data_IF_501729144524
#
_entry.id   IF_501729144524
#
_cell.length_a   1.000
_cell.length_b   1.000
_cell.length_c   1.000
_cell.angle_alpha   90.00
_cell.angle_beta   90.00
_cell.angle_gamma   90.00
#
_symmetry.space_group_name_H-M   'P 1'
#
loop_
_entity.id
_entity.type
_entity.pdbx_description
1 polymer ?
#
# COMPACT_ATOMS: atom_id res chain seq x y z
N UNK A 1 -7.90 19.14 4.42
CA UNK A 1 -7.61 17.85 4.09
C UNK A 1 -8.89 16.77 3.25
N UNK A 2 -10.00 16.77 4.59
CA UNK A 2 -10.74 16.05 3.75
C UNK A 2 -11.31 16.72 3.05
N UNK A 3 -11.53 17.79 2.52
CA UNK A 3 -12.44 18.28 1.07
C UNK A 3 -11.56 18.08 -0.13
N UNK A 4 -10.32 17.68 -0.22
CA UNK A 4 -9.44 16.95 -1.08
C UNK A 4 -10.10 15.74 -1.32
N UNK A 5 -9.70 14.84 -0.12
CA UNK A 5 -10.03 13.57 -0.53
C UNK A 5 -11.20 13.46 -1.00
N UNK A 6 -12.72 13.93 -0.75
CA UNK A 6 -13.55 13.62 -1.51
C UNK A 6 -13.83 14.45 -2.90
N UNK A 7 -12.66 15.22 -3.46
CA UNK A 7 -12.43 15.40 -4.59
C UNK A 7 -12.31 14.61 -5.51
N UNK A 8 -11.30 13.85 -4.92
CA UNK A 8 -10.75 12.58 -5.61
C UNK A 8 -11.64 11.28 -5.47
N UNK A 9 -12.44 11.53 -5.16
CA UNK A 9 -13.69 9.98 -5.40
C UNK A 9 -13.18 9.33 -6.72
N UNK A 10 -13.24 8.36 -6.60
CA UNK A 10 -13.66 7.47 -7.81
C UNK A 10 -13.91 6.23 -7.24
N UNK A 11 -14.43 5.47 -8.47
CA UNK A 11 -14.94 3.80 -7.89
C UNK A 11 -14.18 2.56 -9.07
N UNK A 12 -14.41 1.56 -8.68
CA UNK A 12 -13.47 0.20 -9.29
C UNK A 12 -13.95 0.05 -10.79
N UNK A 13 -15.71 0.43 -10.96
CA UNK A 13 -15.95 0.34 -12.48
C UNK A 13 -15.82 1.54 -13.47
N UNK A 14 -14.94 2.76 -13.16
CA UNK A 14 -13.83 3.41 -13.85
C UNK A 14 -12.91 3.11 -14.80
N UNK A 15 -12.00 1.97 -14.24
CA UNK A 15 -11.06 1.36 -14.56
C UNK A 15 -11.29 0.14 -15.34
N UNK A 16 -11.54 0.83 -16.84
CA UNK A 16 -11.17 -0.33 -18.21
C UNK A 16 -10.05 -1.23 -18.10
N UNK A 17 -10.13 -2.59 -17.69
CA UNK A 17 -9.64 -3.80 -17.88
C UNK A 17 -9.40 -4.62 -19.12
N UNK A 18 -10.28 -4.54 -19.76
CA UNK A 18 -10.67 -4.88 -21.03
C UNK A 18 -9.31 -5.07 -22.18
N UNK A 19 -8.18 -4.56 -22.43
CA UNK A 19 -6.94 -4.20 -22.47
C UNK A 19 -6.18 -5.52 -22.01
N UNK A 20 -6.13 -5.14 -20.27
CA UNK A 20 -4.87 -5.75 -19.60
C UNK A 20 -5.01 -7.34 -19.39
N UNK A 21 -6.21 -8.12 -19.65
CA UNK A 21 -5.87 -9.67 -19.97
C UNK A 21 -4.92 -9.63 -21.01
N UNK A 22 -4.96 -9.15 -22.28
CA UNK A 22 -4.33 -9.34 -23.19
C UNK A 22 -2.69 -9.09 -23.29
N UNK A 23 -2.52 -8.05 -22.76
CA UNK A 23 -0.96 -7.43 -22.01
C UNK A 23 -0.42 -8.86 -21.13
N UNK A 24 -1.28 -9.10 -20.16
CA UNK A 24 -0.86 -9.82 -19.13
C UNK A 24 -0.57 -11.29 -19.55
N UNK A 25 -1.24 -11.43 -20.73
CA UNK A 25 -0.83 -12.82 -21.29
C UNK A 25 0.60 -12.34 -21.98
N UNK A 26 0.88 -11.71 -22.79
CA UNK A 26 2.48 -10.99 -23.19
C UNK A 26 3.13 -10.95 -22.01
N UNK A 27 3.49 -10.80 -20.75
CA UNK A 27 4.05 -10.29 -20.35
C UNK A 27 5.06 -12.13 -19.86
N UNK A 28 6.01 -11.64 -19.79
CA UNK A 28 7.34 -13.21 -19.38
C UNK A 28 6.18 -13.83 -17.62
N UNK A 29 6.79 -14.89 -17.61
CA UNK A 29 6.56 -15.61 -16.15
C UNK A 29 7.04 -15.28 -15.28
N UNK A 30 8.76 -14.29 -14.94
CA UNK A 30 8.99 -13.20 -13.92
C UNK A 30 8.27 -12.41 -13.59
N UNK A 31 7.71 -11.15 -14.76
CA UNK A 31 7.00 -10.21 -14.58
C UNK A 31 5.21 -10.53 -14.11
N UNK A 32 4.68 -11.60 -14.38
CA UNK A 32 3.54 -12.19 -13.60
C UNK A 32 3.58 -12.70 -12.73
N UNK A 33 4.76 -13.28 -12.00
CA UNK A 33 4.71 -13.81 -10.50
C UNK A 33 5.30 -12.65 -10.07
N UNK A 34 5.77 -11.36 -9.97
CA UNK A 34 6.22 -10.26 -9.93
C UNK A 34 4.99 -9.29 -9.52
N UNK A 35 3.99 -9.57 -10.22
CA UNK A 35 2.71 -8.61 -10.26
C UNK A 35 1.87 -9.02 -9.81
N UNK A 36 1.58 -10.87 -9.38
CA UNK A 36 0.96 -11.60 -8.82
C UNK A 36 1.11 -11.07 -7.33
N UNK A 37 2.14 -11.29 -7.20
CA UNK A 37 2.82 -11.07 -5.56
C UNK A 37 2.23 -9.66 -5.00
N UNK A 38 2.92 -8.45 -6.12
CA UNK A 38 2.23 -6.88 -5.73
C UNK A 38 1.29 -7.08 -5.44
N UNK A 39 0.02 -7.47 -6.10
CA UNK A 39 -1.61 -7.20 -6.17
C UNK A 39 -1.77 -8.46 -4.84
N UNK A 40 -1.67 -8.95 -4.43
CA UNK A 40 -1.47 -9.75 -3.19
C UNK A 40 -0.48 -9.33 -1.96
N UNK A 41 -0.10 -8.97 -2.11
CA UNK A 41 0.38 -7.80 -0.98
C UNK A 41 -0.41 -6.66 -0.78
N UNK A 42 -0.98 -6.25 -1.58
CA UNK A 42 -2.19 -4.89 -1.39
C UNK A 42 -3.34 -5.17 -0.96
N UNK A 43 -3.68 -6.65 -1.61
CA UNK A 43 -5.16 -7.02 -1.24
C UNK A 43 -4.95 -7.35 0.32
N UNK A 44 -4.45 -7.77 0.82
CA UNK A 44 -4.06 -8.29 1.95
C UNK A 44 -3.53 -7.13 3.07
N UNK A 45 -2.45 -6.21 2.72
CA UNK A 45 -2.49 -4.89 3.45
C UNK A 45 -3.55 -4.02 3.54
N UNK A 46 -4.51 -3.35 2.86
CA UNK A 46 -5.66 -3.05 2.61
C UNK A 46 -6.95 -3.22 3.90
N UNK A 47 -7.06 -4.38 4.01
CA UNK A 47 -7.74 -4.92 4.96
C UNK A 47 -7.34 -4.58 6.81
N UNK A 48 -5.94 -4.66 6.90
CA UNK A 48 -5.28 -4.45 8.07
C UNK A 48 -5.47 -2.76 8.63
N UNK A 49 -5.02 -2.09 7.15
CA UNK A 49 -5.15 -0.88 7.29
C UNK A 49 -6.79 -0.05 7.59
N UNK A 50 -7.81 -0.68 7.55
CA UNK A 50 -9.49 -0.51 7.26
C UNK A 50 -9.38 -0.73 8.80
N UNK A 51 -8.82 -2.03 9.19
CA UNK A 51 -9.11 -2.88 10.70
C UNK A 51 -8.81 -1.50 12.14
N UNK A 52 -7.28 -1.54 11.33
CA UNK A 52 -6.41 -0.10 12.02
C UNK A 52 -7.61 1.01 11.98
N UNK A 53 -8.05 1.75 11.12
CA UNK A 53 -9.04 2.77 10.87
C UNK A 53 -10.03 2.99 11.74
N UNK A 54 -10.78 1.63 11.59
CA UNK A 54 -12.16 1.23 12.21
C UNK A 54 -11.90 1.12 13.67
N UNK A 55 -11.50 0.51 14.09
CA UNK A 55 -11.15 -0.47 15.57
C UNK A 55 -10.20 1.13 16.69
N UNK A 56 -9.31 1.62 15.96
CA UNK A 56 -8.39 2.19 16.72
C UNK A 56 -8.50 4.00 16.39
N UNK A 57 -8.30 4.51 14.89
CA UNK A 57 -8.40 5.93 14.92
C UNK A 57 -9.57 6.45 15.04
N UNK A 58 -10.50 6.01 13.95
CA UNK A 58 -11.28 6.64 14.43
C UNK A 58 -12.03 7.27 15.77
N UNK A 59 -12.30 5.87 16.51
CA UNK A 59 -12.60 6.02 18.25
C UNK A 59 -11.79 6.76 18.82
N UNK A 60 -10.67 6.98 18.52
CA UNK A 60 -9.82 7.57 19.52
C UNK A 60 -9.52 9.09 19.35
N UNK A 61 -9.58 9.50 18.04
CA UNK A 61 -9.78 10.79 17.73
C UNK A 61 -11.24 11.34 17.85
N UNK A 62 -11.36 12.45 18.73
CA UNK A 62 -12.04 13.11 18.60
C UNK A 62 -12.58 14.61 18.09
N UNK A 63 -11.72 14.72 17.35
CA UNK A 63 -11.73 16.22 16.58
C UNK A 63 -12.91 15.71 15.01
N UNK A 64 -13.97 16.42 14.94
CA UNK A 64 -14.86 16.04 13.91
C UNK A 64 -14.13 16.19 12.54
N UNK A 65 -13.42 17.19 12.18
CA UNK A 65 -12.96 17.08 10.68
C UNK A 65 -11.93 15.68 10.49
N UNK A 66 -11.36 15.50 11.01
CA UNK A 66 -10.43 14.47 11.41
C UNK A 66 -11.41 13.17 11.20
N UNK A 67 -12.70 12.77 11.89
CA UNK A 67 -13.58 11.59 11.82
C UNK A 67 -14.05 12.08 10.41
N UNK A 68 -14.43 13.00 9.82
CA UNK A 68 -14.89 13.24 8.03
C UNK A 68 -13.80 12.81 7.02
N UNK A 69 -12.37 12.91 7.87
CA UNK A 69 -11.28 12.34 7.24
C UNK A 69 -11.20 10.63 7.16
N UNK A 70 -11.10 10.40 8.21
CA UNK A 70 -11.30 8.52 8.19
C UNK A 70 -12.51 8.12 7.72
N UNK A 71 -13.67 9.24 8.09
CA UNK A 71 -14.96 8.09 7.51
C UNK A 71 -14.29 7.91 6.08
N UNK A 72 -14.19 9.00 5.04
CA UNK A 72 -14.05 8.43 3.60
C UNK A 72 -12.62 7.71 3.39
N UNK A 73 -11.75 7.94 4.26
CA UNK A 73 -10.14 6.97 4.04
C UNK A 73 -10.84 5.90 3.84
N UNK A 74 -11.63 5.31 5.14
CA UNK A 74 -12.51 3.71 5.02
C UNK A 74 -13.15 3.63 4.08
N UNK A 75 -13.76 4.58 3.69
CA UNK A 75 -14.76 4.19 2.03
C UNK A 75 -14.01 4.08 1.15
N UNK A 76 -12.38 4.80 0.89
CA UNK A 76 -11.68 4.61 -0.21
C UNK A 76 -10.67 3.58 -0.18
N UNK A 77 -10.72 3.24 0.84
CA UNK A 77 -9.97 1.76 1.40
C UNK A 77 -10.43 0.50 1.04
N UNK A 78 -11.98 0.54 1.20
CA UNK A 78 -13.05 -0.61 0.88
C UNK A 78 -12.91 -0.59 -1.21
N UNK A 79 -12.48 0.51 -1.56
CA UNK A 79 -12.63 0.69 -3.03
C UNK A 79 -11.49 0.00 -3.61
N UNK A 80 -10.18 0.53 -2.52
CA UNK A 80 -8.93 -0.38 -3.20
C UNK A 80 -8.95 -1.52 -3.40
N UNK A 81 -9.40 -1.98 -1.67
CA UNK A 81 -9.57 -3.68 -1.49
C UNK A 81 -10.54 -4.28 -3.01
N UNK A 82 -11.30 -3.44 -3.30
CA UNK A 82 -12.44 -3.82 -4.56
C UNK A 82 -11.33 -4.35 -5.59
N UNK A 83 -10.85 -2.71 -5.72
CA UNK A 83 -9.80 -2.84 -7.08
C UNK A 83 -8.84 -4.06 -7.28
N UNK A 84 -8.00 -4.03 -6.52
CA UNK A 84 -7.26 -5.42 -6.36
C UNK A 84 -7.68 -6.50 -6.55
N UNK A 85 -9.13 -6.76 -5.79
CA UNK A 85 -9.39 -8.05 -6.39
C UNK A 85 -9.76 -8.35 -7.17
N UNK A 86 -10.90 -7.50 -8.37
CA UNK A 86 -10.93 -7.22 -9.33
C UNK A 86 -9.89 -7.57 -10.38
N UNK A 87 -8.35 -6.96 -10.23
CA UNK A 87 -7.04 -6.92 -10.81
C UNK A 87 -6.75 -8.53 -10.92
N UNK A 88 -6.72 -9.02 -9.73
CA UNK A 88 -6.43 -10.71 -9.62
C UNK A 88 -7.24 -11.28 -9.87
N UNK A 89 -8.81 -10.92 -9.64
CA UNK A 89 -9.85 -11.51 -10.57
C UNK A 89 -9.62 -11.93 -12.31
N UNK A 90 -8.99 -10.72 -13.01
CA UNK A 90 -9.29 -10.89 -13.85
C UNK A 90 -7.87 -11.29 -14.62
N UNK A 91 -6.80 -11.13 -14.16
CA UNK A 91 -5.71 -11.23 -14.53
C UNK A 91 -5.52 -13.14 -14.50
N UNK A 92 -5.74 -13.46 -13.35
CA UNK A 92 -5.10 -14.68 -12.72
C UNK A 92 -6.25 -15.31 -12.96
N UNK A 93 -6.09 -16.28 -13.78
CA UNK A 93 -7.16 -17.39 -14.17
C UNK A 93 -7.44 -18.93 -13.39
N UNK A 94 -6.50 -19.58 -12.64
CA UNK A 94 -6.14 -20.44 -12.43
C UNK A 94 -6.84 -20.43 -11.17
N UNK A 95 -8.31 -20.79 -10.65
CA UNK A 95 -8.78 -21.18 -9.38
C UNK A 95 -7.53 -21.59 -7.90
N UNK A 96 -7.05 -22.31 -8.04
CA UNK A 96 -5.74 -22.98 -6.79
C UNK A 96 -4.84 -21.71 -7.03
N UNK A 97 -4.50 -20.66 -8.13
CA UNK A 97 -3.34 -19.97 -7.80
C UNK A 97 -4.15 -18.64 -7.28
N UNK A 98 -5.16 -18.25 -7.86
CA UNK A 98 -5.88 -17.09 -6.76
C UNK A 98 -6.15 -17.60 -5.05
N UNK A 99 -6.43 -18.99 -5.11
CA UNK A 99 -6.83 -19.84 -3.52
C UNK A 99 -5.31 -19.51 -2.50
N UNK A 100 -4.24 -19.20 -3.40
CA UNK A 100 -3.65 -19.44 -2.91
C UNK A 100 -2.49 -17.55 -2.53
N UNK A 101 -2.96 -17.29 -3.52
CA UNK A 101 -2.67 -15.84 -3.36
C UNK A 101 -3.94 -14.81 -2.60
N UNK A 102 -4.86 -15.18 -2.38
CA UNK A 102 -6.15 -14.81 -1.44
C UNK A 102 -5.59 -15.22 0.24
N UNK A 103 -5.15 -16.11 0.20
CA UNK A 103 -4.30 -16.34 1.21
C UNK A 103 -3.28 -16.29 1.68
N UNK A 104 -2.12 -15.27 1.25
CA UNK A 104 -0.71 -15.16 1.04
C UNK A 104 -0.50 -14.53 2.40
N UNK A 105 -0.68 -14.13 3.46
CA UNK A 105 -0.90 -13.88 4.53
C UNK A 105 0.14 -15.23 5.44
N UNK A 106 -0.93 -16.01 4.95
CA UNK A 106 -0.42 -17.56 5.81
C UNK A 106 0.62 -18.43 4.74
N UNK A 107 0.98 -17.88 3.20
CA UNK A 107 1.38 -19.00 2.51
C UNK A 107 2.66 -17.74 1.48
N UNK A 108 3.09 -16.73 2.19
CA UNK A 108 4.28 -15.91 1.61
C UNK A 108 4.89 -15.22 2.76
N UNK A 109 5.83 -15.48 2.80
CA UNK A 109 6.35 -15.52 4.04
C UNK A 109 7.11 -14.32 3.76
N UNK A 110 7.42 -12.78 2.69
CA UNK A 110 7.55 -11.84 2.19
C UNK A 110 6.58 -10.84 2.43
N UNK A 111 5.21 -11.10 2.57
CA UNK A 111 3.62 -10.48 2.59
C UNK A 111 3.95 -10.51 3.98
N UNK A 112 3.45 -11.72 4.48
CA UNK A 112 3.88 -12.00 6.14
C UNK A 112 4.70 -11.03 7.31
N UNK A 113 6.04 -11.19 6.94
CA UNK A 113 6.58 -10.12 7.69
C UNK A 113 6.13 -8.91 7.67
N UNK A 114 5.52 -8.00 6.34
CA UNK A 114 4.99 -6.49 6.33
C UNK A 114 3.68 -6.65 7.29
N UNK A 115 3.23 -7.85 7.16
CA UNK A 115 1.39 -7.92 7.94
C UNK A 115 1.85 -7.43 9.04
N UNK A 116 2.88 -8.82 9.90
CA UNK A 116 2.87 -9.17 11.38
C UNK A 116 3.81 -7.98 11.86
N UNK A 117 4.85 -6.66 10.81
CA UNK A 117 5.02 -5.64 11.45
C UNK A 117 3.85 -4.76 11.55
N UNK A 118 3.37 -4.50 10.93
CA UNK A 118 1.79 -3.79 10.72
C UNK A 118 1.26 -3.68 11.65
N UNK A 119 0.64 -5.39 11.96
CA UNK A 119 -0.47 -5.75 13.33
C UNK A 119 -0.17 -5.34 14.20
N UNK A 120 1.42 -5.95 15.01
CA UNK A 120 2.42 -5.61 15.75
C UNK A 120 1.87 -3.81 16.27
N UNK A 121 2.24 -3.26 15.30
CA UNK A 121 1.73 -1.72 15.83
C UNK A 121 0.54 -1.67 15.69
N UNK A 122 -0.57 -1.81 15.07
CA UNK A 122 -2.11 -1.82 15.42
C UNK A 122 -2.47 -1.95 17.06
N UNK A 123 -1.25 -2.66 17.39
CA UNK A 123 -1.99 -3.18 19.07
C UNK A 123 -1.46 -2.23 19.73
N UNK A 124 0.20 -1.45 19.76
CA UNK A 124 0.85 -0.76 20.93
C UNK A 124 0.02 0.17 21.02
N UNK A 125 0.25 0.28 22.25
CA UNK A 125 -1.06 1.75 23.27
C UNK A 125 -0.67 2.89 23.11
N UNK A 126 0.54 3.77 22.13
CA UNK A 126 0.75 4.61 22.14
C UNK A 126 0.44 5.66 20.64
N UNK A 127 -0.99 6.46 20.91
CA UNK A 127 -1.63 6.71 19.45
C UNK A 127 -1.01 7.24 18.79
N UNK A 128 0.18 7.59 19.60
CA UNK A 128 1.33 9.05 18.66
C UNK A 128 2.23 8.29 18.30
N UNK A 129 2.76 6.98 18.20
CA UNK A 129 3.56 5.82 17.95
C UNK A 129 2.92 5.23 16.63
N UNK A 130 1.81 4.61 16.91
CA UNK A 130 0.96 3.86 15.87
C UNK A 130 0.54 4.74 14.84
N UNK A 131 0.49 6.50 15.06
CA UNK A 131 0.35 7.03 13.83
C UNK A 131 1.23 7.16 13.28
N UNK A 132 2.21 7.23 13.42
CA UNK A 132 3.90 7.22 12.85
C UNK A 132 4.09 6.15 11.96
N UNK A 133 4.08 4.72 12.36
CA UNK A 133 3.93 3.58 12.17
C UNK A 133 3.13 3.29 10.87
N UNK A 134 1.95 3.69 10.87
CA UNK A 134 0.67 3.88 10.13
C UNK A 134 1.42 4.93 8.78
N UNK A 135 1.57 5.92 9.24
CA UNK A 135 1.93 6.23 7.79
C UNK A 135 2.94 6.06 7.04
N UNK A 136 3.84 5.22 7.68
CA UNK A 136 5.21 4.42 7.08
C UNK A 136 4.13 3.10 6.55
N UNK A 137 3.17 2.36 6.73
CA UNK A 137 2.68 1.60 6.16
C UNK A 137 2.00 2.42 4.67
N UNK A 138 1.29 3.36 5.13
CA UNK A 138 0.88 3.93 3.63
C UNK A 138 1.81 4.14 2.80
N UNK A 139 2.42 5.26 3.39
CA UNK A 139 3.93 6.13 2.95
C UNK A 139 5.14 5.31 2.31
N UNK A 140 5.63 4.20 2.74
CA UNK A 140 6.94 3.22 2.60
C UNK A 140 6.61 1.63 1.94
N UNK A 141 5.17 1.20 2.78
CA UNK A 141 5.87 0.01 2.07
C UNK A 141 4.24 -0.16 1.24
N UNK A 142 3.93 0.83 0.55
CA UNK A 142 3.59 0.63 -1.35
C UNK A 142 4.19 1.38 -1.49
N UNK A 143 5.40 2.06 -1.40
CA UNK A 143 5.80 3.06 -2.27
C UNK A 143 6.55 2.23 -3.45
N UNK A 144 7.59 1.56 -2.78
CA UNK A 144 8.64 0.66 -4.11
C UNK A 144 7.10 -0.41 -5.28
N UNK A 145 6.65 -1.01 -4.25
CA UNK A 145 5.67 -1.32 -5.30
C UNK A 145 5.01 -0.38 -6.49
N UNK A 146 4.63 0.66 -5.95
CA UNK A 146 3.63 1.56 -6.63
C UNK A 146 4.68 1.93 -7.62
N UNK A 147 5.89 2.47 -7.54
CA UNK A 147 7.12 2.26 -8.22
C UNK A 147 7.40 1.85 -9.38
N UNK A 148 6.97 0.27 -8.75
CA UNK A 148 7.29 -0.79 -9.90
C UNK A 148 6.07 -0.91 -11.27
N UNK A 149 4.81 -0.21 -10.74
CA UNK A 149 4.37 -0.54 -11.42
C UNK A 149 3.99 0.76 -12.38
N UNK A 150 4.42 1.74 -11.84
CA UNK A 150 4.56 3.19 -13.10
C UNK A 150 6.39 2.45 -14.15
N UNK A 151 6.84 1.44 -13.59
CA UNK A 151 7.33 1.24 -14.05
C UNK A 151 7.42 0.46 -16.04
N UNK A 152 6.15 -0.34 -15.48
CA UNK A 152 5.10 -1.15 -16.58
C UNK A 152 4.23 0.16 -17.38
N UNK A 153 4.03 1.30 -16.66
CA UNK A 153 3.39 2.24 -17.15
C UNK A 153 4.47 2.92 -18.57
N UNK A 154 5.66 3.06 -18.20
CA UNK A 154 6.74 3.69 -18.82
C UNK A 154 6.79 2.73 -20.03
N UNK A 155 6.79 1.58 -19.95
CA UNK A 155 6.93 0.53 -20.86
C UNK A 155 5.71 0.56 -21.92
N UNK A 156 4.41 1.02 -21.87
CA UNK A 156 3.38 0.86 -21.98
C UNK A 156 2.18 0.13 -21.95
N UNK A 157 2.33 -0.95 -20.45
CA UNK A 157 2.35 -2.51 -20.27
C UNK A 157 1.05 -2.07 -19.50
N UNK A 158 0.22 -2.73 -19.44
CA UNK A 158 -1.15 -3.09 -18.36
C UNK A 158 -1.61 -1.48 -18.04
N UNK A 159 -2.90 -1.20 -18.90
CA UNK A 159 -3.17 0.24 -19.01
C UNK A 159 -4.55 0.16 -17.88
N UNK A 160 -4.78 -0.74 -17.55
CA UNK A 160 -5.69 -0.88 -16.07
C UNK A 160 -5.13 -0.98 -15.11
N UNK A 161 -4.49 -1.66 -14.79
CA UNK A 161 -3.50 -1.64 -13.81
C UNK A 161 -2.97 -0.22 -13.16
N UNK A 162 -2.37 0.26 -14.39
CA UNK A 162 -1.66 1.45 -14.21
C UNK A 162 -2.21 2.80 -13.59
N UNK A 163 -3.32 2.58 -14.79
CA UNK A 163 -4.61 3.74 -13.94
C UNK A 163 -5.01 4.03 -13.05
N UNK A 164 -5.08 2.60 -12.36
CA UNK A 164 -6.00 1.71 -10.88
C UNK A 164 -4.58 2.48 -9.96
N UNK A 165 -3.66 2.49 -10.47
CA UNK A 165 -2.44 2.46 -9.32
C UNK A 165 -1.85 4.41 -9.42
N UNK A 166 -1.92 4.52 -10.01
CA UNK A 166 -2.42 6.26 -10.09
C UNK A 166 -3.40 6.55 -9.53
N UNK A 167 -4.96 6.07 -9.53
CA UNK A 167 -5.37 6.98 -8.75
C UNK A 167 -5.16 6.38 -7.12
N UNK A 168 -5.05 5.31 -6.59
CA UNK A 168 -4.75 4.61 -5.30
C UNK A 168 -3.04 5.18 -5.03
N UNK A 169 -2.35 5.75 -5.71
CA UNK A 169 -0.92 6.07 -5.32
C UNK A 169 -1.12 7.23 -4.72
N UNK A 170 -2.21 8.25 -5.44
CA UNK A 170 -2.30 9.33 -5.26
C UNK A 170 -3.38 9.78 -3.86
N UNK A 171 -4.67 8.77 -3.44
CA UNK A 171 -4.91 8.56 -2.58
C UNK A 171 -3.94 8.28 -1.07
N UNK A 172 -3.21 7.31 -0.88
CA UNK A 172 -2.07 6.98 -0.15
C UNK A 172 -1.47 8.09 -0.11
N UNK A 173 -0.59 9.26 -0.68
CA UNK A 173 -0.15 10.08 -0.51
C UNK A 173 -0.92 10.83 0.26
N UNK A 174 -2.32 11.18 0.19
CA UNK A 174 -3.19 12.23 1.15
C UNK A 174 -3.06 10.72 1.91
N UNK A 175 -3.05 10.27 2.21
CA UNK A 175 -3.67 9.58 4.04
C UNK A 175 -2.38 9.25 4.34
N UNK A 176 -1.15 9.60 4.10
CA UNK A 176 0.39 9.75 4.78
C UNK A 176 0.17 11.63 4.67
N UNK A 177 -0.20 12.01 4.21
CA UNK A 177 -0.25 13.68 4.79
C UNK A 177 -1.02 13.74 5.71
N UNK A 178 -2.18 13.34 5.81
CA UNK A 178 -3.21 13.66 6.66
C UNK A 178 -2.18 12.90 8.02
N UNK A 179 -2.39 11.60 8.08
CA UNK A 179 -1.31 11.15 9.37
C UNK A 179 -0.32 12.15 9.94
N UNK A 180 0.58 12.87 9.16
CA UNK A 180 1.93 13.41 9.27
C UNK A 180 1.13 14.80 9.79
N UNK A 181 0.28 15.48 9.34
CA UNK A 181 -0.80 16.22 9.46
C UNK A 181 -1.47 16.45 11.06
N UNK A 182 -2.02 15.20 11.64
CA UNK A 182 -2.84 15.07 12.33
C UNK A 182 -1.38 14.69 13.79
N UNK A 183 0.06 14.33 13.33
CA UNK A 183 0.97 14.12 14.40
C UNK A 183 1.55 15.46 14.68
N UNK A 184 1.40 16.55 13.65
CA UNK A 184 2.11 17.94 13.54
C UNK A 184 1.44 18.40 14.59
N UNK A 185 -0.41 18.51 14.64
CA UNK A 185 -0.70 19.22 15.48
C UNK A 185 -1.65 19.01 16.48
N UNK A 186 -1.81 17.41 16.36
CA UNK A 186 -2.96 16.78 17.54
C UNK A 186 -1.93 16.03 18.53
N UNK A 187 -0.74 15.42 18.21
CA UNK A 187 -0.08 15.01 18.99
C UNK A 187 0.87 15.60 20.04
N UNK A 188 0.16 16.11 21.06
CA UNK A 188 0.91 16.87 22.07
C UNK A 188 2.14 16.36 22.76
N UNK A 189 1.98 14.70 23.00
CA UNK A 189 3.16 14.19 23.93
C UNK A 189 3.89 13.30 22.38
N UNK A 190 4.53 14.27 21.43
CA UNK A 190 5.42 12.90 20.97
C UNK A 190 6.14 12.27 21.02
N UNK A 191 6.93 11.09 20.11
CA UNK A 191 7.80 10.62 20.37
C UNK A 191 9.25 11.23 20.51
N UNK A 192 9.79 10.38 21.18
CA UNK A 192 11.36 11.30 20.44
C UNK A 192 11.81 11.11 19.31
N UNK A 193 12.84 11.75 18.94
CA UNK A 193 13.16 11.37 17.07
C UNK A 193 14.08 10.48 17.09
N UNK A 194 14.37 9.79 18.12
CA UNK A 194 14.38 8.47 18.10
C UNK A 194 14.25 7.28 17.81
N UNK A 195 13.12 7.41 18.06
CA UNK A 195 12.00 6.40 18.68
C UNK A 195 11.15 6.46 17.10
N UNK A 196 11.03 7.78 16.49
CA UNK A 196 10.55 8.26 15.22
C UNK A 196 11.49 7.38 13.69
N UNK A 197 12.88 7.84 14.34
CA UNK A 197 13.34 7.49 13.15
C UNK A 197 13.87 6.17 13.22
N UNK A 198 13.87 4.94 14.63
CA UNK A 198 13.85 3.68 14.66
C UNK A 198 12.22 3.35 13.61
N UNK A 199 10.98 3.22 13.58
CA UNK A 199 10.30 3.02 13.10
C UNK A 199 9.82 3.48 12.25
N UNK A 200 10.70 4.58 10.99
CA UNK A 200 10.64 4.58 9.90
C UNK A 200 11.71 3.70 9.18
N UNK A 201 13.01 3.84 10.07
CA UNK A 201 14.18 2.92 9.61
C UNK A 201 13.96 1.10 9.53
N UNK A 202 13.25 0.74 10.44
CA UNK A 202 12.48 -0.51 10.23
C UNK A 202 11.55 -1.12 9.06
N UNK A 203 10.66 -0.23 8.96
CA UNK A 203 9.76 0.27 7.43
C UNK A 203 11.25 0.22 6.49
N UNK A 204 11.82 1.19 5.72
CA UNK A 204 12.60 0.98 5.21
C UNK A 204 13.52 -0.05 4.70
N UNK A 205 14.24 -0.90 5.47
CA UNK A 205 14.88 -2.27 5.86
C UNK A 205 13.44 -3.16 4.97
N UNK A 206 12.50 -3.20 5.74
CA UNK A 206 11.36 -4.16 5.55
C UNK A 206 11.03 -4.06 3.96
N UNK A 207 11.09 -2.82 3.70
CA UNK A 207 10.61 -2.43 2.33
C UNK A 207 11.66 -2.87 1.46
N UNK A 208 12.84 -2.57 1.79
CA UNK A 208 13.93 -2.96 0.32
C UNK A 208 14.35 -4.35 0.21
N UNK A 209 13.78 -4.92 1.50
CA UNK A 209 14.47 -6.68 1.58
C UNK A 209 13.30 -7.00 0.64
N UNK A 210 11.71 -6.60 0.55
CA UNK A 210 11.02 -6.89 0.05
C UNK A 210 11.12 -6.90 -1.23
N UNK A 211 11.55 -6.06 -1.64
CA UNK A 211 11.83 -5.17 -3.05
C UNK A 211 13.16 -5.30 -3.54
N UNK A 212 13.79 -6.18 -3.47
CA UNK A 212 15.21 -6.72 -3.62
C UNK A 212 15.74 -7.74 -3.53
N UNK A 213 15.01 -8.83 -2.29
CA UNK A 213 15.46 -10.20 -1.99
C UNK A 213 14.24 -11.30 -2.30
N UNK A 214 12.98 -10.88 -1.68
CA UNK A 214 11.91 -11.70 -1.44
C UNK A 214 11.14 -11.44 -3.12
N UNK A 215 10.91 -10.42 -3.25
CA UNK A 215 10.46 -10.22 -4.84
C UNK A 215 11.28 -9.07 -5.43
N UNK A 216 12.01 -9.79 -6.00
CA UNK A 216 13.16 -8.77 -6.39
C UNK A 216 12.68 -7.81 -8.14
N UNK A 217 12.77 -6.72 -7.76
CA UNK A 217 12.42 -5.68 -9.35
C UNK A 217 13.40 -5.78 -10.24
N UNK A 218 14.58 -6.59 -10.46
CA UNK A 218 15.18 -7.61 -11.69
C UNK A 218 14.16 -8.48 -12.39
N UNK A 219 12.81 -8.74 -11.98
CA UNK A 219 12.31 -9.86 -12.56
C UNK A 219 11.33 -8.76 -13.66
N UNK A 220 10.97 -7.58 -13.14
CA UNK A 220 10.52 -6.52 -14.07
C UNK A 220 11.49 -5.59 -15.10
N UNK A 221 12.49 -5.64 -15.15
CA UNK A 221 13.88 -5.38 -15.51
C UNK A 221 14.22 -3.82 -14.51
N UNK A 222 14.24 -3.66 -13.52
CA UNK A 222 14.55 -2.81 -12.84
C UNK A 222 15.72 -2.30 -11.95
N UNK A 223 16.50 -1.72 -10.85
CA UNK A 223 17.68 -1.95 -10.62
C UNK A 223 17.38 -1.94 -9.27
N UNK A 224 17.90 -2.84 -8.67
CA UNK A 224 17.36 -3.06 -7.28
C UNK A 224 18.38 -2.17 -6.42
N UNK A 225 19.49 -1.38 -7.01
CA UNK A 225 20.08 -0.23 -6.13
C UNK A 225 19.46 0.58 -5.93
N UNK A 226 18.55 1.06 -7.15
CA UNK A 226 18.08 2.42 -7.83
C UNK A 226 16.57 2.04 -6.78
N UNK A 227 16.01 1.06 -6.29
CA UNK A 227 14.70 0.83 -5.56
C UNK A 227 15.22 1.28 -4.12
N UNK A 228 16.13 0.74 -3.49
CA UNK A 228 17.07 0.68 -2.06
C UNK A 228 16.86 2.37 -1.73
N UNK A 229 17.75 3.27 -3.13
CA UNK A 229 17.65 4.68 -2.71
C UNK A 229 16.34 5.17 -3.00
N UNK A 230 14.97 4.83 -4.03
CA UNK A 230 14.01 5.55 -3.84
C UNK A 230 13.15 5.38 -2.33
N UNK A 231 13.28 4.11 -2.17
CA UNK A 231 12.61 3.89 -0.05
C UNK A 231 13.33 5.24 0.80
N UNK A 232 14.25 4.67 0.65
CA UNK A 232 15.34 5.73 0.98
C UNK A 232 14.87 7.46 1.20
N UNK A 233 14.87 7.76 -0.17
CA UNK A 233 14.93 8.96 -0.70
C UNK A 233 12.73 9.79 -0.19
N UNK A 234 12.17 8.42 0.01
CA UNK A 234 10.91 8.86 0.46
C UNK A 234 10.65 9.43 2.18
N UNK A 235 11.87 8.37 2.61
CA UNK A 235 11.65 8.33 3.77
C UNK A 235 12.33 9.43 4.77
N UNK A 236 13.30 9.88 4.06
CA UNK A 236 13.72 11.28 4.41
C UNK A 236 13.32 12.36 4.43
#
# INVERSE_FOLDING_TARGET
MYKKAVASFWTAEEVDLSKDVGDWERLTLDERHFLSHVLTFFAASDGIVIENLVERFAREVKVTEARCFYGFQIAIENIHSEMYSLLIETLIRDPQEKNKLFNAIETLSCVKKKAEWALNWIQNPSFAKRLVAFAAVEGIFFSGSFAAIFWLKKRGLMPGLTFSNELISRDEGLHCDFACHLFNLYVTKKPSKHEIVQIISDAVKIEQEFLTEALPVSLIGMNCTLMKQYIEFLSD
#
